data_IF_952462948612
#
_entry.id   IF_952462948612
#
_cell.length_a   1.000
_cell.length_b   1.000
_cell.length_c   1.000
_cell.angle_alpha   90.00
_cell.angle_beta   90.00
_cell.angle_gamma   90.00
#
_symmetry.space_group_name_H-M   'P 1'
#
loop_
_entity.id
_entity.type
_entity.pdbx_description
1 polymer ?
#
# COMPACT_ATOMS: atom_id res chain seq x y z
N UNK A 1 -4.73 -25.55 14.56
CA UNK A 1 -4.05 -24.44 14.78
C UNK A 1 -3.91 -23.32 13.08
N UNK A 2 -3.28 -23.73 11.55
CA UNK A 2 -3.49 -23.44 10.86
C UNK A 2 -4.87 -22.80 10.35
N UNK A 3 -5.68 -24.05 10.29
CA UNK A 3 -7.13 -24.05 10.12
C UNK A 3 -7.76 -22.89 10.72
N UNK A 4 -7.69 -22.86 12.37
CA UNK A 4 -8.03 -22.31 13.32
C UNK A 4 -7.96 -20.21 13.00
N UNK A 5 -6.38 -20.14 12.17
CA UNK A 5 -6.31 -18.79 12.05
C UNK A 5 -6.51 -17.90 10.47
N UNK A 6 -6.48 -19.18 9.73
CA UNK A 6 -7.42 -19.15 8.60
C UNK A 6 -8.47 -18.87 8.69
N UNK A 7 -9.04 -19.52 9.57
CA UNK A 7 -11.03 -18.75 9.54
C UNK A 7 -11.03 -17.96 10.29
N UNK A 8 -10.52 -17.46 11.32
CA UNK A 8 -10.72 -16.17 11.95
C UNK A 8 -10.04 -14.83 10.93
N UNK A 9 -9.10 -15.17 9.90
CA UNK A 9 -8.19 -14.32 9.78
C UNK A 9 -8.81 -14.10 8.07
N UNK A 10 -9.52 -14.60 7.69
CA UNK A 10 -9.70 -15.23 5.99
C UNK A 10 -8.81 -15.00 5.27
N UNK A 11 -7.49 -16.01 5.69
CA UNK A 11 -6.12 -15.84 5.06
C UNK A 11 -6.21 -17.80 4.76
N UNK A 12 -5.72 -17.38 3.31
CA UNK A 12 -5.24 -18.81 2.62
C UNK A 12 -4.27 -19.53 3.46
N UNK A 13 -4.54 -20.81 3.64
CA UNK A 13 -3.90 -21.80 4.65
C UNK A 13 -2.43 -21.76 3.85
N UNK A 14 -2.51 -22.13 2.45
CA UNK A 14 -1.00 -21.50 1.73
C UNK A 14 0.24 -21.00 2.10
N UNK A 15 -0.66 -19.69 2.30
CA UNK A 15 0.64 -18.27 2.82
C UNK A 15 1.18 -18.97 4.17
N UNK A 16 -0.27 -19.77 5.34
CA UNK A 16 0.13 -19.86 6.19
C UNK A 16 1.40 -20.78 6.42
N UNK A 17 1.26 -21.88 5.67
CA UNK A 17 2.35 -22.48 5.45
C UNK A 17 3.63 -22.06 5.54
N UNK A 18 3.42 -21.28 4.14
CA UNK A 18 4.80 -21.19 3.53
C UNK A 18 5.44 -19.71 4.55
N UNK A 19 4.83 -18.68 5.65
CA UNK A 19 5.30 -18.19 6.47
C UNK A 19 6.26 -19.37 7.41
N UNK A 20 5.15 -19.81 7.95
CA UNK A 20 6.21 -21.12 8.91
C UNK A 20 7.11 -21.83 8.07
N UNK A 21 7.20 -22.56 6.94
CA UNK A 21 8.61 -22.71 6.13
C UNK A 21 9.65 -22.12 6.85
N UNK A 22 9.01 -20.60 6.40
CA UNK A 22 10.23 -19.73 5.65
C UNK A 22 10.71 -19.27 7.62
N UNK A 23 9.88 -18.99 8.39
CA UNK A 23 9.73 -19.19 9.58
C UNK A 23 10.49 -20.40 10.53
N UNK A 24 10.49 -21.84 9.70
CA UNK A 24 11.34 -22.59 10.39
C UNK A 24 13.09 -22.63 9.82
N UNK A 25 12.92 -22.28 8.63
CA UNK A 25 13.96 -22.27 7.59
C UNK A 25 15.08 -21.24 8.44
N UNK A 26 14.42 -19.78 8.53
CA UNK A 26 15.27 -18.84 9.61
C UNK A 26 15.83 -19.57 10.98
N UNK A 27 15.02 -20.05 11.71
CA UNK A 27 15.33 -20.41 12.75
C UNK A 27 16.88 -21.62 12.99
N UNK A 28 16.51 -22.37 12.11
CA UNK A 28 17.33 -23.70 11.29
C UNK A 28 18.71 -22.80 11.29
N UNK A 29 18.61 -21.90 10.58
CA UNK A 29 19.79 -21.58 9.69
C UNK A 29 21.05 -20.91 10.99
N UNK A 30 20.53 -20.69 11.91
CA UNK A 30 21.06 -20.18 13.64
C UNK A 30 21.79 -21.38 14.07
N UNK A 31 21.33 -22.81 13.57
CA UNK A 31 22.30 -24.43 14.05
C UNK A 31 23.36 -24.20 13.19
N UNK A 32 22.96 -23.87 11.96
CA UNK A 32 24.56 -24.06 10.88
C UNK A 32 25.33 -23.04 10.44
N UNK A 33 26.09 -23.06 9.62
CA UNK A 33 27.40 -21.78 9.33
C UNK A 33 25.88 -20.84 8.90
N UNK A 34 26.42 -19.45 9.09
CA UNK A 34 25.60 -17.93 8.60
C UNK A 34 25.18 -18.17 7.07
N UNK A 35 26.22 -18.73 6.34
CA UNK A 35 25.65 -19.00 4.26
C UNK A 35 25.04 -20.12 4.32
N UNK A 36 24.82 -21.00 5.22
CA UNK A 36 24.12 -22.49 4.40
C UNK A 36 22.31 -21.92 4.31
N UNK A 37 22.22 -22.35 3.29
CA UNK A 37 21.06 -22.48 2.17
C UNK A 37 19.78 -23.55 2.96
N UNK A 38 18.63 -22.87 3.57
CA UNK A 38 17.98 -24.23 4.07
C UNK A 38 16.32 -23.50 3.42
N UNK A 39 16.22 -24.86 2.90
CA UNK A 39 14.39 -24.86 2.70
C UNK A 39 13.62 -26.06 3.76
N UNK A 40 12.62 -25.50 4.03
CA UNK A 40 11.71 -26.15 5.05
C UNK A 40 10.38 -26.81 4.38
N UNK A 41 9.87 -27.72 4.35
CA UNK A 41 8.58 -27.82 3.48
C UNK A 41 7.53 -28.96 4.97
N UNK A 42 6.21 -28.59 4.49
CA UNK A 42 5.60 -28.76 5.80
C UNK A 42 4.35 -29.81 4.46
N UNK A 43 4.17 -30.80 5.21
CA UNK A 43 3.31 -31.37 4.78
C UNK A 43 1.83 -31.26 5.73
N UNK A 44 0.87 -30.68 4.47
CA UNK A 44 -0.38 -29.97 5.05
C UNK A 44 -1.26 -31.18 5.84
N UNK A 45 -0.91 -31.75 5.53
CA UNK A 45 -2.25 -33.07 6.34
C UNK A 45 -1.66 -33.57 7.12
N UNK A 46 -0.70 -34.16 7.25
CA UNK A 46 0.25 -34.49 9.03
C UNK A 46 1.02 -33.47 9.71
N UNK A 47 1.03 -32.41 9.01
CA UNK A 47 1.90 -31.22 9.95
C UNK A 47 3.62 -31.69 10.06
N UNK A 48 4.08 -32.82 9.71
CA UNK A 48 5.52 -32.97 9.61
C UNK A 48 6.14 -32.18 9.00
N UNK A 49 7.31 -31.77 9.31
CA UNK A 49 8.33 -31.03 8.57
C UNK A 49 9.36 -31.77 7.87
N UNK A 50 9.99 -31.48 6.32
CA UNK A 50 11.53 -32.06 6.79
C UNK A 50 12.35 -30.49 6.16
N UNK A 51 13.23 -31.02 6.64
CA UNK A 51 14.29 -29.75 6.85
C UNK A 51 15.51 -29.93 5.12
N UNK A 52 15.56 -29.21 4.09
CA UNK A 52 16.06 -29.47 3.12
C UNK A 52 17.53 -28.43 2.67
N UNK A 53 18.76 -28.99 3.04
CA UNK A 53 20.04 -28.01 2.71
C UNK A 53 20.53 -27.98 1.21
N UNK A 54 20.51 -27.32 0.99
CA UNK A 54 20.90 -27.05 -0.51
C UNK A 54 23.05 -26.26 -0.70
N UNK A 55 23.35 -26.52 -1.07
CA UNK A 55 24.62 -26.57 -1.61
C UNK A 55 24.60 -26.24 -3.29
N UNK A 56 25.85 -25.30 -3.79
CA UNK A 56 25.60 -24.60 -5.14
C UNK A 56 27.03 -25.87 -5.99
N UNK A 57 26.96 -26.35 -7.01
CA UNK A 57 27.66 -26.96 -7.47
C UNK A 57 28.78 -26.29 -8.42
N UNK A 58 29.94 -26.11 -7.28
CA UNK A 58 31.05 -25.79 -8.41
C UNK A 58 32.44 -26.90 -8.18
N UNK A 59 32.95 -26.30 -9.00
CA UNK A 59 34.69 -26.76 -9.12
C UNK A 59 35.75 -26.11 -7.92
N UNK A 60 36.10 -27.56 -7.53
CA UNK A 60 37.52 -27.13 -6.29
C UNK A 60 38.55 -26.12 -6.30
N UNK A 61 38.26 -25.65 -8.04
CA UNK A 61 39.31 -24.80 -8.14
C UNK A 61 38.87 -23.21 -8.28
N UNK A 62 37.43 -23.11 -7.72
CA UNK A 62 37.25 -21.84 -7.58
C UNK A 62 37.32 -21.26 -6.86
N UNK A 63 37.85 -19.36 -6.69
CA UNK A 63 37.98 -19.00 -5.64
C UNK A 63 36.73 -18.97 -4.78
N UNK A 64 35.96 -18.77 -5.24
CA UNK A 64 34.15 -18.41 -4.17
C UNK A 64 34.33 -20.00 -3.41
N UNK A 65 34.97 -20.82 -3.85
CA UNK A 65 34.91 -22.33 -3.52
C UNK A 65 34.79 -22.38 -1.83
N UNK A 66 33.81 -22.80 -0.98
CA UNK A 66 33.78 -22.96 0.46
C UNK A 66 32.82 -24.15 0.54
N UNK A 67 33.36 -25.33 1.47
CA UNK A 67 33.30 -26.43 1.81
C UNK A 67 31.68 -26.17 2.44
N UNK A 68 31.34 -25.36 3.16
CA UNK A 68 30.21 -25.03 3.87
C UNK A 68 29.06 -24.37 2.75
N UNK A 69 29.16 -23.80 1.43
CA UNK A 69 27.95 -23.05 0.51
C UNK A 69 28.47 -24.31 -0.81
N UNK A 70 29.17 -24.89 -0.99
CA UNK A 70 29.40 -25.62 -2.12
C UNK A 70 29.65 -26.35 -1.94
N UNK A 71 29.22 -27.74 -2.98
CA UNK A 71 29.79 -29.24 -3.37
C UNK A 71 30.28 -29.68 -4.57
N UNK A 72 31.39 -30.21 -4.88
CA UNK A 72 31.57 -30.77 -6.17
C UNK A 72 30.94 -31.79 -6.92
N UNK A 73 31.40 -31.38 -8.17
CA UNK A 73 30.75 -32.29 -9.50
C UNK A 73 30.36 -33.97 -8.66
N UNK A 74 31.71 -34.10 -8.26
CA UNK A 74 31.79 -35.64 -7.95
C UNK A 74 30.94 -36.00 -6.95
N UNK A 75 30.67 -35.63 -6.02
CA UNK A 75 29.80 -35.68 -4.90
C UNK A 75 28.29 -35.61 -5.18
N UNK A 76 27.92 -34.62 -5.74
CA UNK A 76 26.50 -33.87 -5.98
C UNK A 76 26.30 -34.95 -7.09
N UNK A 77 27.23 -35.29 -8.42
CA UNK A 77 26.40 -36.18 -9.87
C UNK A 77 25.88 -35.03 -10.52
N UNK A 78 25.72 -34.03 -10.02
CA UNK A 78 24.88 -32.83 -10.94
C UNK A 78 25.70 -31.73 -11.83
N UNK A 79 25.55 -31.13 -12.82
CA UNK A 79 26.00 -30.47 -13.71
C UNK A 79 26.63 -29.06 -12.45
N UNK A 80 27.62 -28.47 -12.87
CA UNK A 80 28.25 -27.03 -12.10
C UNK A 80 27.27 -26.07 -12.51
N UNK A 81 26.84 -25.29 -11.61
CA UNK A 81 26.20 -24.45 -11.47
C UNK A 81 24.34 -24.91 -10.88
N UNK A 82 24.65 -26.46 -11.10
CA UNK A 82 23.07 -26.82 -10.09
C UNK A 82 22.94 -26.65 -8.99
N UNK A 83 21.95 -27.05 -7.96
CA UNK A 83 21.74 -26.79 -6.90
C UNK A 83 21.62 -28.17 -6.33
N UNK A 84 22.38 -28.82 -5.34
CA UNK A 84 22.56 -29.83 -4.81
C UNK A 84 21.65 -29.56 -3.24
N UNK A 85 20.71 -30.59 -2.87
CA UNK A 85 19.63 -30.64 -2.03
C UNK A 85 20.03 -31.90 -1.16
N UNK A 86 20.08 -31.82 0.16
CA UNK A 86 20.14 -33.27 1.33
C UNK A 86 19.41 -33.05 2.09
N UNK A 87 18.63 -33.85 2.51
CA UNK A 87 17.99 -33.63 3.79
C UNK A 87 18.84 -33.97 5.16
N UNK A 88 18.22 -33.62 6.17
CA UNK A 88 19.31 -32.93 7.44
C UNK A 88 18.17 -33.01 8.61
N UNK A 89 18.83 -33.69 9.54
CA UNK A 89 17.73 -33.82 10.61
C UNK A 89 17.29 -32.59 11.05
N UNK A 90 15.73 -33.01 11.64
CA UNK A 90 15.59 -31.50 12.05
C UNK A 90 15.41 -31.25 13.62
N UNK A 91 15.67 -30.11 13.58
CA UNK A 91 16.52 -29.43 14.85
C UNK A 91 15.24 -29.24 16.02
N UNK A 92 15.80 -29.90 16.65
CA UNK A 92 14.43 -29.77 18.46
C UNK A 92 14.51 -28.04 18.19
N UNK A 93 13.10 -28.31 18.56
CA UNK A 93 12.86 -26.44 18.34
C UNK A 93 12.53 -25.85 20.03
N UNK A 94 13.61 -25.01 20.32
CA UNK A 94 14.08 -24.98 21.27
C UNK A 94 12.64 -23.87 22.23
N UNK A 95 12.27 -22.84 23.05
CA UNK A 95 11.66 -21.73 23.52
C UNK A 95 11.69 -20.97 22.31
N UNK A 96 13.65 -19.97 22.25
CA UNK A 96 14.09 -18.99 21.58
C UNK A 96 13.45 -18.93 19.92
N UNK A 97 13.70 -20.39 19.57
CA UNK A 97 13.16 -20.93 18.07
C UNK A 97 11.66 -20.51 17.84
N UNK A 98 10.98 -21.35 18.77
CA UNK A 98 8.95 -21.10 18.97
C UNK A 98 8.70 -19.55 19.12
N UNK A 99 9.63 -19.04 19.82
CA UNK A 99 8.98 -17.27 19.85
C UNK A 99 9.41 -16.64 18.74
N UNK A 100 10.69 -16.88 17.79
CA UNK A 100 11.11 -16.68 16.64
C UNK A 100 10.16 -16.45 15.39
N UNK A 101 9.58 -17.81 15.56
CA UNK A 101 8.88 -18.53 14.40
C UNK A 101 7.32 -18.08 14.71
N UNK A 102 6.40 -17.78 15.83
CA UNK A 102 5.30 -17.23 16.00
C UNK A 102 5.76 -15.51 15.34
N UNK A 103 6.86 -15.00 15.79
CA UNK A 103 6.83 -13.58 15.32
C UNK A 103 6.84 -13.63 13.61
N UNK A 104 7.62 -14.29 13.26
CA UNK A 104 7.88 -14.53 11.73
C UNK A 104 6.57 -14.93 11.11
N UNK A 105 5.78 -15.37 11.56
CA UNK A 105 4.57 -16.03 11.08
C UNK A 105 2.99 -14.91 11.25
N UNK A 106 3.38 -13.89 12.53
CA UNK A 106 1.95 -13.17 12.95
C UNK A 106 2.63 -12.06 11.88
N UNK A 107 3.95 -11.83 11.48
CA UNK A 107 4.47 -10.79 10.76
C UNK A 107 3.63 -11.00 8.94
N UNK A 108 3.91 -12.48 8.32
CA UNK A 108 3.71 -12.38 7.08
C UNK A 108 1.73 -12.86 7.24
N UNK A 109 0.92 -13.23 8.39
CA UNK A 109 -0.64 -12.96 8.50
C UNK A 109 -0.54 -11.58 8.17
N UNK A 110 -0.19 -10.48 8.91
CA UNK A 110 0.17 -9.22 8.77
C UNK A 110 0.02 -8.40 7.77
N UNK A 111 1.18 -9.60 6.85
CA UNK A 111 1.30 -8.99 5.59
C UNK A 111 0.23 -9.28 4.68
N UNK A 112 -0.13 -10.60 4.47
CA UNK A 112 -1.13 -10.79 4.25
C UNK A 112 -3.23 -9.90 4.16
N UNK A 113 -3.63 -10.00 5.30
CA UNK A 113 -4.37 -9.46 6.16
C UNK A 113 -4.52 -7.76 5.00
N UNK A 114 -2.81 -7.42 4.89
CA UNK A 114 -2.47 -6.17 4.28
C UNK A 114 -2.83 -6.12 2.98
N UNK A 115 -2.45 -7.43 1.81
CA UNK A 115 -2.57 -7.16 0.38
C UNK A 115 -3.98 -7.71 0.49
N UNK A 116 -4.62 -8.09 1.37
CA UNK A 116 -6.77 -8.50 1.04
C UNK A 116 -7.08 -7.28 1.27
N UNK A 117 -6.89 -6.48 1.96
CA UNK A 117 -7.31 -5.21 2.47
C UNK A 117 -6.78 -4.63 0.91
N UNK A 118 -6.28 -3.88 0.68
CA UNK A 118 -5.36 -3.40 -0.06
C UNK A 118 -6.20 -3.96 -1.94
N UNK A 119 -6.48 -5.09 -2.17
CA UNK A 119 -7.21 -5.43 -2.91
C UNK A 119 -8.22 -4.59 -2.97
N UNK A 120 -8.72 -4.77 -1.45
CA UNK A 120 -10.53 -4.43 -2.04
C UNK A 120 -10.92 -3.11 -2.27
N UNK A 121 -9.53 -2.10 -2.36
CA UNK A 121 -9.51 -0.69 -2.51
C UNK A 121 -9.08 -0.26 -3.73
N UNK A 122 -8.55 -1.46 -4.15
CA UNK A 122 -7.76 -0.95 -5.84
C UNK A 122 -8.79 -0.48 -6.60
N UNK A 123 -10.20 -0.85 -6.34
CA UNK A 123 -11.23 0.41 -7.52
C UNK A 123 -11.79 1.59 -7.15
N UNK A 124 -11.16 2.05 -5.73
CA UNK A 124 -11.25 3.38 -5.13
C UNK A 124 -10.00 3.86 -4.88
N UNK A 125 -9.17 3.97 -5.47
CA UNK A 125 -7.90 4.46 -5.83
C UNK A 125 -7.65 5.94 -6.03
N UNK A 126 -7.39 6.72 -5.73
CA UNK A 126 -7.76 8.34 -5.68
C UNK A 126 -8.99 8.79 -6.00
N UNK A 127 -9.79 7.98 -4.94
CA UNK A 127 -11.35 8.75 -4.56
C UNK A 127 -11.21 8.91 -3.63
N UNK A 128 -12.12 9.96 -3.17
CA UNK A 128 -12.55 10.82 -1.83
C UNK A 128 -12.96 9.68 -1.00
N UNK A 129 -12.61 9.35 0.11
CA UNK A 129 -12.80 8.27 1.42
C UNK A 129 -13.40 9.22 2.31
N UNK A 130 -14.84 8.90 3.37
CA UNK A 130 -14.41 9.53 4.74
C UNK A 130 -14.28 8.84 5.57
N UNK A 131 -13.30 8.76 6.53
CA UNK A 131 -12.87 8.22 7.58
C UNK A 131 -12.85 9.01 9.22
N UNK A 132 -13.06 8.36 9.98
CA UNK A 132 -12.60 8.58 11.55
C UNK A 132 -11.04 8.51 12.12
N UNK A 133 -10.75 9.96 12.72
CA UNK A 133 -9.48 9.74 13.28
C UNK A 133 -9.25 8.65 14.17
N UNK A 134 -8.78 7.78 14.47
CA UNK A 134 -8.40 6.56 15.64
C UNK A 134 -7.61 6.90 16.51
N UNK A 135 -6.21 7.45 15.80
CA UNK A 135 -5.17 7.97 16.53
C UNK A 135 -4.72 8.89 15.85
N UNK A 136 -3.51 9.91 16.73
CA UNK A 136 -2.46 10.86 16.17
C UNK A 136 -1.21 10.62 16.75
N UNK A 137 -0.32 10.16 15.86
CA UNK A 137 1.23 10.39 16.29
C UNK A 137 1.75 11.12 16.07
N UNK A 138 3.19 11.44 16.60
CA UNK A 138 4.08 12.58 15.68
C UNK A 138 4.15 12.80 14.75
N UNK A 139 4.40 11.76 13.79
CA UNK A 139 4.26 11.72 12.52
C UNK A 139 3.42 11.28 11.71
N UNK A 140 2.55 10.31 11.73
CA UNK A 140 1.31 10.14 11.23
C UNK A 140 0.26 9.78 12.06
N UNK A 141 -0.86 10.44 11.10
CA UNK A 141 -2.26 10.22 11.67
C UNK A 141 -3.02 8.95 10.63
N UNK A 142 -3.85 7.95 11.75
CA UNK A 142 -4.48 6.65 11.81
C UNK A 142 -5.53 7.07 11.15
N UNK A 143 -6.57 7.02 10.77
CA UNK A 143 -7.58 7.29 10.50
C UNK A 143 -8.35 5.66 9.61
N UNK A 144 -9.67 5.28 10.64
CA UNK A 144 -10.46 4.16 10.13
C UNK A 144 -11.30 4.87 8.92
N UNK A 145 -11.31 4.10 7.63
CA UNK A 145 -12.26 4.24 6.47
C UNK A 145 -13.39 3.54 6.07
N UNK A 146 -13.45 2.60 7.09
CA UNK A 146 -15.09 1.52 7.44
C UNK A 146 -14.34 0.56 7.65
N UNK A 147 -15.25 -0.62 7.99
CA UNK A 147 -15.21 -2.29 7.92
C UNK A 147 -13.54 -2.53 8.61
N UNK A 148 -13.94 -1.55 9.52
CA UNK A 148 -12.39 -1.92 10.38
C UNK A 148 -10.84 -1.68 9.67
N UNK A 149 -11.34 -0.73 8.80
CA UNK A 149 -9.61 -0.99 7.98
C UNK A 149 -9.10 0.50 7.91
N UNK A 150 -7.57 0.23 9.07
CA UNK A 150 -7.01 1.94 8.85
C UNK A 150 -6.22 2.21 7.70
N UNK A 151 -6.55 3.30 7.49
CA UNK A 151 -4.97 3.96 6.40
C UNK A 151 -4.76 4.93 7.04
N UNK A 152 -3.38 5.43 6.70
CA UNK A 152 -2.26 5.85 7.12
C UNK A 152 -2.32 7.54 6.44
N UNK A 153 -2.19 8.66 7.16
CA UNK A 153 -1.89 10.06 6.56
C UNK A 153 -0.86 10.34 7.05
N UNK A 154 0.06 10.66 6.62
CA UNK A 154 1.15 11.32 7.20
C UNK A 154 0.72 13.39 7.28
N UNK A 155 1.72 13.47 8.06
CA UNK A 155 1.23 14.72 8.41
C UNK A 155 1.73 15.94 7.35
N UNK A 156 2.42 15.39 6.15
CA UNK A 156 3.02 16.09 5.09
C UNK A 156 1.80 16.02 4.20
N UNK A 157 0.75 15.15 4.61
CA UNK A 157 -0.01 15.24 3.32
C UNK A 157 -1.72 15.62 3.88
N UNK A 158 -1.22 16.44 5.32
CA UNK A 158 -2.35 17.44 5.64
C UNK A 158 -2.63 18.85 5.22
N UNK A 159 -3.44 19.52 4.88
CA UNK A 159 -3.14 21.13 4.67
C UNK A 159 -2.65 21.87 5.80
N UNK A 160 -2.02 22.92 5.20
CA UNK A 160 -0.73 23.56 5.99
C UNK A 160 -1.60 24.13 7.44
N UNK A 161 -1.24 24.14 8.24
CA UNK A 161 -2.32 24.72 9.68
C UNK A 161 -3.32 23.86 10.47
N UNK A 162 -3.84 22.59 9.27
CA UNK A 162 -4.74 21.72 9.91
C UNK A 162 -4.18 21.17 11.22
N UNK A 163 -5.51 20.68 12.02
CA UNK A 163 -5.13 19.94 13.40
C UNK A 163 -6.06 19.10 13.47
N UNK A 164 -5.89 18.00 13.25
CA UNK A 164 -6.76 16.42 13.22
C UNK A 164 -6.92 15.96 14.83
N UNK A 165 -7.79 16.07 15.58
CA UNK A 165 -7.94 15.49 16.79
C UNK A 165 -8.77 14.26 16.89
N UNK A 166 -7.96 13.16 17.77
CA UNK A 166 -8.95 12.07 17.95
C UNK A 166 -10.83 12.15 17.95
N UNK A 167 -10.83 11.21 17.21
CA UNK A 167 -12.43 10.86 16.76
C UNK A 167 -13.00 11.71 16.36
N UNK A 168 -12.19 12.80 15.08
CA UNK A 168 -12.75 13.87 14.28
C UNK A 168 -13.11 13.00 12.74
N UNK A 169 -13.85 13.18 12.30
CA UNK A 169 -13.99 12.91 11.09
C UNK A 169 -13.32 13.75 9.71
N UNK A 170 -13.15 13.36 8.90
CA UNK A 170 -12.31 13.43 8.26
C UNK A 170 -12.17 12.70 6.82
N UNK A 171 -12.26 14.00 6.00
CA UNK A 171 -12.47 13.52 4.40
C UNK A 171 -11.14 13.54 3.39
N UNK A 172 -10.51 12.63 2.82
CA UNK A 172 -9.20 12.79 2.32
C UNK A 172 -9.23 11.65 0.75
N UNK A 173 -8.65 11.87 -0.13
CA UNK A 173 -8.63 11.03 -1.33
C UNK A 173 -7.64 10.19 -0.38
N UNK A 174 -8.08 8.82 -0.79
CA UNK A 174 -6.99 7.49 -0.79
C UNK A 174 -5.95 7.47 -2.05
N UNK A 175 -5.24 7.18 -1.52
CA UNK A 175 -3.77 6.69 -2.62
C UNK A 175 -3.16 5.35 -2.09
N UNK A 176 -3.33 4.45 -2.86
CA UNK A 176 -2.44 3.12 -2.60
C UNK A 176 -0.98 3.55 -2.94
N UNK A 177 -0.25 3.45 -2.29
CA UNK A 177 1.56 3.22 -2.19
C UNK A 177 2.25 2.18 -1.84
N UNK A 178 3.15 2.10 -2.58
CA UNK A 178 4.25 1.20 -2.40
C UNK A 178 4.97 1.41 -1.25
N UNK A 179 5.34 1.23 0.17
CA UNK A 179 6.33 1.59 0.67
C UNK A 179 7.45 0.04 0.69
N UNK A 180 8.68 1.01 0.86
CA UNK A 180 10.07 0.20 0.76
C UNK A 180 9.72 -0.84 2.25
N UNK A 181 10.00 -2.35 1.95
CA UNK A 181 10.07 -3.06 2.83
C UNK A 181 8.71 -3.11 3.77
N UNK A 182 7.36 -2.86 3.24
CA UNK A 182 6.35 -3.00 4.01
C UNK A 182 5.26 -3.37 2.93
N UNK A 183 5.31 -3.07 2.03
CA UNK A 183 4.37 -3.49 0.67
C UNK A 183 3.53 -2.04 0.57
N UNK A 184 2.32 -3.00 -0.59
CA UNK A 184 1.52 -1.80 -0.77
C UNK A 184 0.71 -1.08 0.58
N UNK A 185 0.32 0.10 1.31
CA UNK A 185 -0.22 0.56 2.29
C UNK A 185 -1.87 1.66 1.56
N UNK A 186 -2.62 1.28 2.13
CA UNK A 186 -3.83 2.52 2.21
C UNK A 186 -3.02 4.30 2.38
N UNK A 187 -2.69 4.97 1.97
CA UNK A 187 -2.52 6.03 1.84
C UNK A 187 -3.56 7.54 1.96
N UNK A 188 -3.70 8.17 2.64
CA UNK A 188 -4.83 9.22 2.94
C UNK A 188 -3.69 10.46 2.56
N UNK A 189 -4.54 11.43 1.52
CA UNK A 189 -3.90 13.14 1.34
C UNK A 189 -5.46 13.75 1.33
N UNK A 190 -4.89 15.23 1.90
CA UNK A 190 -5.78 16.03 1.68
C UNK A 190 -4.78 16.92 0.85
N UNK A 191 -3.70 17.08 0.71
CA UNK A 191 -3.10 18.16 -0.31
C UNK A 191 -2.94 18.14 -1.97
N UNK A 192 -3.10 16.49 -2.04
CA UNK A 192 -3.27 16.39 -3.31
C UNK A 192 -4.22 16.72 -4.47
N UNK A 193 -3.73 17.29 -5.41
CA UNK A 193 -4.33 17.56 -6.24
C UNK A 193 -6.19 17.18 -6.47
N UNK A 194 -5.72 15.50 -6.11
CA UNK A 194 -7.56 15.12 -6.64
C UNK A 194 -8.15 14.98 -5.50
N UNK A 195 -7.80 15.88 -4.58
CA UNK A 195 -8.73 16.19 -3.49
C UNK A 195 -9.87 17.26 -4.26
N UNK A 196 -9.43 18.32 -4.71
CA UNK A 196 -10.05 19.31 -5.26
C UNK A 196 -11.26 18.46 -6.25
N UNK A 197 -10.40 17.83 -7.02
CA UNK A 197 -11.77 17.16 -8.44
C UNK A 197 -12.82 16.64 -7.74
N UNK A 198 -12.50 15.63 -6.38
CA UNK A 198 -13.41 14.38 -5.77
C UNK A 198 -14.35 15.59 -4.90
N UNK A 199 -14.14 17.06 -4.48
CA UNK A 199 -15.13 17.27 -3.45
C UNK A 199 -15.87 17.97 -4.77
N UNK A 200 -15.19 19.01 -5.87
CA UNK A 200 -16.31 19.26 -6.73
C UNK A 200 -17.22 17.76 -7.52
N UNK A 201 -16.67 16.78 -7.83
CA UNK A 201 -17.89 15.72 -7.68
C UNK A 201 -19.00 15.59 -7.20
N UNK A 202 -18.36 15.88 -5.91
CA UNK A 202 -19.64 15.42 -4.93
C UNK A 202 -20.76 16.78 -4.97
N UNK A 203 -19.86 18.06 -4.58
CA UNK A 203 -20.46 19.43 -4.65
C UNK A 203 -21.32 19.55 -6.41
N UNK A 204 -21.18 19.03 -7.50
CA UNK A 204 -21.65 19.26 -8.74
C UNK A 204 -21.94 18.02 -9.60
N UNK A 205 -23.08 18.31 -9.49
CA UNK A 205 -23.91 16.73 -10.22
C UNK A 205 -23.29 16.90 -12.15
N UNK A 206 -22.70 17.84 -12.29
CA UNK A 206 -22.77 18.24 -13.76
C UNK A 206 -21.36 17.22 -13.77
N UNK A 207 -20.52 17.56 -13.20
CA UNK A 207 -19.07 16.70 -12.88
C UNK A 207 -18.96 15.47 -13.03
N UNK A 208 -19.76 15.05 -12.17
CA UNK A 208 -20.17 13.34 -11.41
C UNK A 208 -21.27 12.37 -12.56
N UNK A 209 -21.77 12.97 -13.28
CA UNK A 209 -22.23 12.95 -14.63
C UNK A 209 -21.48 12.93 -15.96
N UNK A 210 -20.23 13.67 -15.55
CA UNK A 210 -19.07 13.46 -16.63
C UNK A 210 -19.87 14.60 -18.17
N UNK A 211 -20.52 15.50 -17.49
CA UNK A 211 -20.86 16.66 -18.33
C UNK A 211 -20.29 17.66 -18.73
N UNK A 212 -19.24 17.59 -17.52
CA UNK A 212 -18.09 18.84 -17.30
C UNK A 212 -16.93 17.98 -16.93
N UNK A 213 -15.67 18.05 -17.33
CA UNK A 213 -14.62 17.78 -17.14
C UNK A 213 -13.67 18.83 -16.91
N UNK A 214 -12.91 18.30 -15.25
CA UNK A 214 -12.23 18.93 -15.31
C UNK A 214 -10.72 19.00 -16.20
N UNK A 215 -9.84 19.58 -16.86
CA UNK A 215 -9.27 19.06 -17.57
C UNK A 215 -7.61 19.35 -17.46
N UNK A 216 -7.57 20.15 -15.92
CA UNK A 216 -6.26 20.57 -15.03
C UNK A 216 -6.16 21.17 -13.68
N UNK A 217 -5.38 20.87 -13.04
CA UNK A 217 -5.42 21.62 -11.26
C UNK A 217 -4.05 22.09 -11.68
N UNK A 218 -3.99 23.25 -10.96
CA UNK A 218 -2.59 23.73 -10.53
C UNK A 218 -2.84 24.12 -9.15
N UNK A 219 -2.23 23.49 -7.75
CA UNK A 219 -2.73 23.25 -6.36
C UNK A 219 -1.61 23.95 -5.52
N UNK A 220 -2.00 24.99 -4.54
CA UNK A 220 -1.34 25.34 -3.71
C UNK A 220 -2.50 24.83 -2.72
N UNK A 221 -1.72 23.76 -1.56
CA UNK A 221 -2.52 23.56 -0.56
C UNK A 221 -2.89 24.42 0.46
N UNK A 222 -4.15 24.46 0.81
CA UNK A 222 -4.41 25.49 2.17
C UNK A 222 -4.13 27.14 1.38
N UNK A 223 -3.50 27.44 0.22
CA UNK A 223 -3.62 28.42 -0.17
C UNK A 223 -4.32 29.27 -1.39
N UNK A 224 -4.50 28.39 -2.58
CA UNK A 224 -5.17 29.01 -3.48
C UNK A 224 -4.87 27.60 -4.75
N UNK A 225 -6.04 26.79 -5.01
CA UNK A 225 -6.25 26.52 -5.98
C UNK A 225 -6.80 27.21 -7.90
N UNK A 226 -6.16 26.82 -8.96
CA UNK A 226 -6.69 26.99 -10.26
C UNK A 226 -7.11 25.68 -10.73
N UNK A 227 -7.98 25.84 -11.29
CA UNK A 227 -8.71 24.53 -11.93
C UNK A 227 -9.85 24.99 -12.99
N UNK A 228 -9.12 23.96 -14.30
CA UNK A 228 -9.49 24.04 -15.33
C UNK A 228 -10.60 23.62 -16.01
N UNK A 229 -12.10 23.85 -16.45
CA UNK A 229 -13.16 23.51 -16.74
C UNK A 229 -13.71 23.02 -18.21
N UNK A 230 -14.17 22.53 -18.96
CA UNK A 230 -14.67 22.07 -20.36
C UNK A 230 -16.06 21.58 -19.93
N UNK A 231 -16.96 21.62 -21.24
CA UNK A 231 -18.06 21.17 -21.67
C UNK A 231 -18.01 20.78 -23.21
N UNK A 232 -18.86 19.78 -23.19
CA UNK A 232 -19.44 19.09 -24.56
C UNK A 232 -20.83 20.05 -25.00
N UNK A 233 -21.37 20.22 -23.85
CA UNK A 233 -22.63 20.85 -24.38
C UNK A 233 -22.81 22.49 -23.85
N UNK A 234 -22.65 23.15 -25.52
CA UNK A 234 -22.70 24.31 -25.87
C UNK A 234 -24.21 24.89 -24.64
N UNK A 235 -25.01 24.00 -24.33
CA UNK A 235 -26.23 24.83 -23.08
C UNK A 235 -25.92 24.95 -21.62
N UNK A 236 -24.46 24.86 -21.31
CA UNK A 236 -24.09 24.62 -20.37
C UNK A 236 -22.78 25.74 -20.01
N UNK A 237 -22.65 26.83 -18.68
CA UNK A 237 -21.83 27.15 -18.43
C UNK A 237 -21.23 25.73 -17.70
N UNK A 238 -19.81 26.40 -17.92
CA UNK A 238 -19.27 25.29 -16.94
C UNK A 238 -19.02 25.53 -15.52
N UNK A 239 -18.50 27.31 -15.55
CA UNK A 239 -18.26 28.11 -14.48
C UNK A 239 -19.21 28.27 -13.52
N UNK A 240 -20.25 28.85 -14.27
CA UNK A 240 -21.46 28.87 -13.31
C UNK A 240 -21.98 27.66 -12.70
N UNK A 241 -22.10 26.42 -13.18
CA UNK A 241 -22.06 25.22 -12.39
C UNK A 241 -21.25 24.45 -11.68
N UNK A 242 -19.80 25.22 -11.44
CA UNK A 242 -18.90 24.77 -10.73
C UNK A 242 -19.37 25.75 -8.98
N UNK A 243 -19.52 27.01 -9.43
CA UNK A 243 -19.53 28.25 -9.01
C UNK A 243 -20.77 28.08 -7.99
N UNK A 244 -21.95 27.68 -9.01
CA UNK A 244 -23.33 27.32 -7.74
C UNK A 244 -23.62 28.99 -7.66
N UNK A 245 -25.11 28.95 -7.69
CA UNK A 245 -25.71 30.68 -6.98
C UNK A 245 -24.99 31.01 -6.12
N UNK A 246 -24.69 32.80 -6.45
CA UNK A 246 -24.01 33.04 -5.73
C UNK A 246 -22.32 32.65 -4.64
N UNK A 247 -21.97 31.51 -5.48
CA UNK A 247 -20.89 30.81 -5.30
C UNK A 247 -20.67 30.05 -3.80
N UNK A 248 -22.25 29.23 -3.59
CA UNK A 248 -22.46 28.20 -2.96
C UNK A 248 -21.46 27.06 -2.87
N UNK A 249 -21.16 26.54 -4.40
CA UNK A 249 -20.92 25.47 -4.48
C UNK A 249 -19.34 25.28 -4.28
N UNK A 250 -18.56 26.58 -5.05
CA UNK A 250 -17.33 26.88 -4.45
C UNK A 250 -16.99 26.82 -3.42
N UNK A 251 -17.60 27.95 -2.59
CA UNK A 251 -17.38 27.84 -1.33
C UNK A 251 -17.39 26.77 0.28
N UNK A 252 -18.78 26.03 -0.61
CA UNK A 252 -18.58 24.65 0.53
C UNK A 252 -17.01 24.20 0.26
N UNK A 253 -16.79 24.04 -0.95
CA UNK A 253 -15.59 22.92 -1.51
C UNK A 253 -14.32 23.91 -0.70
N UNK A 254 -14.06 25.10 -0.86
CA UNK A 254 -13.21 26.24 -0.14
C UNK A 254 -13.22 25.68 1.40
N UNK A 255 -14.35 25.68 1.98
CA UNK A 255 -14.39 25.42 3.11
C UNK A 255 -13.81 24.20 4.09
N UNK A 256 -13.98 22.99 2.97
CA UNK A 256 -14.06 21.57 3.42
C UNK A 256 -11.88 22.04 3.58
N UNK A 257 -11.93 22.93 2.81
CA UNK A 257 -9.99 22.72 2.16
C UNK A 257 -9.72 23.93 3.38
N UNK A 258 -9.97 24.58 4.08
CA UNK A 258 -9.42 25.44 5.19
C UNK A 258 -9.35 26.84 4.61
N UNK A 259 -10.48 27.06 3.74
CA UNK A 259 -10.49 28.66 2.89
C UNK A 259 -9.41 28.78 2.00
N UNK A 260 -9.09 27.57 1.24
CA UNK A 260 -7.98 27.75 -0.14
C UNK A 260 -8.87 28.17 -0.78
N UNK A 261 -8.72 29.02 -1.80
CA UNK A 261 -8.82 30.22 -2.69
C UNK A 261 -8.65 29.64 -3.80
N UNK A 262 -10.36 29.13 -4.62
CA UNK A 262 -10.18 28.35 -5.85
C UNK A 262 -10.94 29.02 -6.73
N UNK A 263 -10.19 29.15 -8.03
CA UNK A 263 -10.01 29.96 -9.27
C UNK A 263 -10.96 28.99 -10.04
N UNK A 264 -11.46 29.04 -10.26
CA UNK A 264 -12.40 28.49 -11.95
C UNK A 264 -12.12 28.84 -13.23
N UNK A 265 -11.27 28.45 -14.12
CA UNK A 265 -11.05 28.60 -15.29
C UNK A 265 -11.97 27.72 -16.50
N UNK A 266 -12.33 29.18 -17.87
CA UNK A 266 -12.64 27.96 -18.75
C UNK A 266 -11.66 27.31 -19.39
N UNK A 267 -11.25 25.96 -19.55
CA UNK A 267 -10.37 25.73 -20.86
C UNK A 267 -10.62 25.67 -22.30
N UNK A 268 -9.34 26.41 -22.72
CA UNK A 268 -9.25 26.77 -24.02
C UNK A 268 -8.32 25.79 -25.01
N UNK A 269 -9.01 24.93 -25.63
CA UNK A 269 -7.78 23.88 -26.88
C UNK A 269 -6.95 24.74 -27.39
N UNK A 270 -6.81 26.05 -27.23
CA UNK A 270 -5.71 27.13 -28.18
C UNK A 270 -4.82 27.91 -26.88
N UNK A 271 -3.81 27.22 -26.82
CA UNK A 271 -2.72 27.21 -25.48
C UNK A 271 -2.90 28.73 -25.64
N UNK A 272 -2.61 29.52 -26.51
CA UNK A 272 -2.31 31.41 -25.80
C UNK A 272 -3.67 31.83 -25.22
N UNK A 273 -4.95 31.44 -25.96
CA UNK A 273 -6.19 31.79 -24.77
C UNK A 273 -6.14 31.51 -23.45
N UNK A 274 -5.77 29.94 -23.19
CA UNK A 274 -5.33 29.20 -21.89
C UNK A 274 -4.47 29.91 -21.04
N UNK A 275 -3.39 30.55 -21.55
CA UNK A 275 -2.43 30.69 -20.88
C UNK A 275 -2.93 32.25 -19.91
N UNK A 276 -3.82 33.61 -21.31
CA UNK A 276 -4.72 34.52 -21.00
C UNK A 276 -5.54 34.00 -19.81
N UNK A 277 -6.04 33.17 -20.01
CA UNK A 277 -7.43 32.53 -19.14
C UNK A 277 -6.63 32.17 -17.44
N UNK A 278 -5.49 31.86 -17.49
CA UNK A 278 -4.93 31.15 -16.40
C UNK A 278 -4.32 32.03 -15.61
N UNK A 279 -3.67 33.32 -15.86
CA UNK A 279 -3.17 34.37 -15.51
C UNK A 279 -4.38 35.21 -14.22
#
# INVERSE_FOLDING_TARGET
VVESVSYEKGIEEGIIFSALEVAIASASLRHFHEDANLTVSIDRTSGEYSTHRHWLVAAEGDEDFHKETHVTEADSSMSIGDTFSSDVPNVKFGRIETQAARQVMMQKVREAERDNIVSMFRSQDNSLVNGTVKRVTRDNIIVDIGNDVEAIMPRDQLLPGEICKINERVRAVLQIKEVEGRGSQLMLSRSCPEMVTELFKVEVPEINEDIIEIRGIARDPGSRSKITVKTNDGRIDPVGACVGMRGTRVQSVSGELEGERIDIIIYDDNPAQMVINAL
#
